data_IF_051585248159
#
_entry.id   IF_051585248159
#
_cell.length_a   1.000
_cell.length_b   1.000
_cell.length_c   1.000
_cell.angle_alpha   90.00
_cell.angle_beta   90.00
_cell.angle_gamma   90.00
#
_symmetry.space_group_name_H-M   'P 1'
#
loop_
_entity.id
_entity.type
_entity.pdbx_description
1 polymer ?
#
# COMPACT_ATOMS: atom_id res chain seq x y z
N UNK A 1 2.89 -3.98 15.34
CA UNK A 1 1.70 -5.02 15.30
C UNK A 1 1.35 -6.56 14.52
N UNK A 2 2.47 -6.84 14.46
CA UNK A 2 2.16 -8.42 14.34
C UNK A 2 2.67 -9.07 15.35
N UNK A 3 3.41 -8.53 16.07
CA UNK A 3 4.11 -9.09 17.57
C UNK A 3 5.62 -9.74 17.29
N UNK A 4 6.46 -9.10 15.95
CA UNK A 4 7.64 -10.33 16.05
C UNK A 4 8.32 -9.51 16.25
N UNK A 5 8.49 -8.06 16.50
CA UNK A 5 9.30 -6.98 16.75
C UNK A 5 8.80 -6.44 17.87
N UNK A 6 9.73 -5.75 18.91
CA UNK A 6 9.13 -5.06 19.73
C UNK A 6 9.64 -3.42 20.17
N UNK A 7 10.76 -3.12 18.60
CA UNK A 7 11.67 -1.97 18.47
C UNK A 7 10.78 -1.49 17.04
N UNK A 8 10.75 -0.02 17.18
CA UNK A 8 11.19 0.16 15.64
C UNK A 8 12.67 0.45 15.33
N UNK A 9 12.97 -0.10 14.25
CA UNK A 9 14.42 0.31 13.77
C UNK A 9 14.86 0.93 12.12
N UNK A 10 15.60 2.07 12.02
CA UNK A 10 15.17 2.35 11.19
C UNK A 10 16.69 2.48 10.29
N UNK A 11 16.58 2.13 9.06
CA UNK A 11 17.72 1.86 8.61
C UNK A 11 19.46 2.82 8.32
N UNK A 12 19.27 3.76 8.67
CA UNK A 12 20.63 4.88 8.98
C UNK A 12 20.44 5.08 10.10
N UNK A 13 20.04 4.01 10.99
CA UNK A 13 20.88 3.99 12.56
C UNK A 13 21.12 2.71 12.64
N UNK A 14 21.25 2.08 11.06
CA UNK A 14 21.72 0.55 11.51
C UNK A 14 20.63 -0.23 12.69
N UNK A 15 19.64 -0.08 13.13
CA UNK A 15 19.01 -0.35 13.91
C UNK A 15 17.54 -1.28 12.85
N UNK A 16 17.04 -1.21 11.67
CA UNK A 16 16.78 -1.96 10.74
C UNK A 16 16.66 -3.80 10.77
N UNK A 17 15.77 -4.46 11.57
CA UNK A 17 16.06 -6.11 11.94
C UNK A 17 16.19 -7.13 10.76
N UNK A 18 15.90 -6.50 9.48
CA UNK A 18 15.87 -7.04 8.46
C UNK A 18 17.33 -6.72 7.40
N UNK A 19 17.98 -6.01 8.02
CA UNK A 19 19.76 -5.43 7.73
C UNK A 19 20.34 -6.37 8.77
N UNK A 20 20.82 -7.34 8.42
CA UNK A 20 21.82 -8.37 9.57
C UNK A 20 22.95 -8.50 9.13
N UNK A 21 23.32 -7.62 7.94
CA UNK A 21 25.12 -7.83 7.78
C UNK A 21 25.36 -5.72 8.39
N UNK A 22 26.74 -5.99 8.97
CA UNK A 22 27.88 -5.47 9.36
C UNK A 22 27.35 -3.97 7.65
N UNK A 23 27.72 -4.15 6.67
CA UNK A 23 27.93 -3.21 6.15
C UNK A 23 26.56 -2.85 5.59
N UNK A 24 25.36 -3.48 5.76
CA UNK A 24 23.66 -2.74 5.79
C UNK A 24 24.00 -1.68 6.71
N UNK A 25 23.98 -2.18 8.21
CA UNK A 25 23.93 -1.22 9.34
C UNK A 25 25.14 -0.11 9.09
N UNK A 26 26.18 -0.26 9.09
CA UNK A 26 27.55 0.94 8.67
C UNK A 26 26.74 1.79 7.28
N UNK A 27 26.52 1.53 6.19
CA UNK A 27 26.19 2.26 4.83
C UNK A 27 24.51 2.61 5.26
N UNK A 28 23.78 2.04 6.39
CA UNK A 28 22.20 2.43 6.11
C UNK A 28 21.48 2.41 4.70
N UNK A 29 21.89 1.16 4.30
CA UNK A 29 21.25 0.95 3.00
C UNK A 29 21.29 -1.33 2.97
N UNK A 30 20.04 -1.19 2.46
CA UNK A 30 20.19 -2.51 2.38
C UNK A 30 20.71 -3.33 0.95
N UNK A 31 21.28 -4.28 1.11
CA UNK A 31 22.46 -4.76 0.00
C UNK A 31 21.62 -5.94 -0.20
N UNK A 32 21.05 -6.69 0.86
CA UNK A 32 20.69 -8.15 0.32
C UNK A 32 18.97 -8.18 0.77
N UNK A 33 18.36 -9.31 -0.25
CA UNK A 33 17.15 -9.40 0.52
C UNK A 33 17.33 -10.35 1.47
N UNK A 34 15.92 -9.56 2.63
CA UNK A 34 15.67 -10.46 4.22
C UNK A 34 14.89 -11.38 4.22
N UNK A 35 14.45 -12.37 4.39
CA UNK A 35 12.96 -12.28 4.37
C UNK A 35 12.38 -12.64 5.97
N UNK A 36 10.84 -12.23 6.59
CA UNK A 36 11.10 -12.82 7.57
C UNK A 36 9.48 -13.18 8.16
N UNK A 37 8.38 -14.00 8.42
CA UNK A 37 7.30 -14.32 8.78
C UNK A 37 6.39 -13.65 9.72
N UNK A 38 5.46 -13.18 9.52
CA UNK A 38 4.30 -12.41 10.61
C UNK A 38 2.87 -13.48 10.09
N UNK A 39 2.24 -13.01 11.37
CA UNK A 39 0.88 -13.29 11.24
C UNK A 39 -0.20 -11.64 10.97
N UNK A 40 -1.18 -12.00 10.21
CA UNK A 40 -2.18 -10.63 10.62
C UNK A 40 -3.75 -11.08 10.33
N UNK A 41 -4.42 -10.75 10.85
CA UNK A 41 -5.86 -11.00 10.83
C UNK A 41 -6.87 -10.04 10.68
N UNK A 42 -6.43 -8.81 9.96
CA UNK A 42 -6.98 -7.15 9.55
C UNK A 42 -6.73 -6.26 10.86
N UNK A 43 -7.08 -5.07 10.30
CA UNK A 43 -7.18 -4.41 11.47
C UNK A 43 -8.06 -4.84 12.61
N UNK A 44 -9.75 -4.85 11.90
CA UNK A 44 -10.34 -5.42 12.72
C UNK A 44 -10.83 -6.72 13.76
N UNK A 45 -9.79 -7.47 13.37
CA UNK A 45 -8.98 -8.94 13.91
C UNK A 45 -10.14 -9.66 12.87
N UNK A 46 -10.97 -9.29 12.02
CA UNK A 46 -12.09 -10.07 11.89
C UNK A 46 -11.76 -10.94 10.59
N UNK A 47 -10.38 -11.39 10.34
CA UNK A 47 -10.19 -12.97 9.50
C UNK A 47 -9.35 -13.59 10.57
N UNK A 48 -9.55 -14.63 9.86
CA UNK A 48 -8.79 -15.90 10.50
C UNK A 48 -7.20 -15.63 9.99
N UNK A 49 -6.12 -16.46 11.10
CA UNK A 49 -4.48 -15.69 11.53
C UNK A 49 -4.09 -15.91 9.68
N UNK A 50 -3.56 -15.27 9.07
CA UNK A 50 -3.20 -15.26 7.61
C UNK A 50 -1.45 -14.82 7.86
N UNK A 51 -0.69 -16.40 7.17
CA UNK A 51 0.37 -15.92 7.56
C UNK A 51 1.03 -15.28 6.20
N UNK A 52 1.85 -14.10 6.41
CA UNK A 52 2.70 -13.02 5.54
C UNK A 52 4.34 -13.65 5.60
N UNK A 53 4.83 -13.93 4.30
CA UNK A 53 6.22 -14.00 4.47
C UNK A 53 6.53 -12.92 3.97
N UNK A 54 6.81 -11.93 4.14
CA UNK A 54 7.65 -10.68 3.76
C UNK A 54 9.33 -10.66 3.15
N UNK A 55 9.04 -10.18 2.14
CA UNK A 55 10.35 -10.57 1.45
C UNK A 55 10.81 -8.65 0.77
N UNK A 56 12.26 -8.32 2.15
CA UNK A 56 12.35 -6.98 2.14
C UNK A 56 13.47 -6.94 0.86
N UNK A 57 13.44 -5.75 -0.13
CA UNK A 57 14.19 -5.92 -0.75
C UNK A 57 15.31 -4.31 -1.25
N UNK A 58 16.46 -4.98 -1.33
CA UNK A 58 17.20 -3.20 -1.70
C UNK A 58 16.51 -2.75 -2.63
N UNK A 59 17.03 -1.14 -2.19
CA UNK A 59 15.92 -0.51 -2.98
C UNK A 59 17.17 0.48 -4.00
N UNK A 60 18.21 0.28 -3.62
CA UNK A 60 19.41 0.80 -4.85
C UNK A 60 19.66 -0.18 -6.31
N UNK A 61 20.25 0.97 -7.19
CA UNK A 61 19.82 0.61 -8.44
C UNK A 61 21.26 -0.62 -8.55
N UNK A 62 22.15 -0.48 -7.88
CA UNK A 62 23.41 -1.56 -7.34
C UNK A 62 23.03 -2.89 -7.16
N UNK A 63 21.67 -3.11 -6.71
CA UNK A 63 21.39 -4.23 -6.26
C UNK A 63 20.33 -4.85 -6.68
N UNK A 64 19.76 -4.17 -8.53
CA UNK A 64 18.16 -5.15 -9.02
C UNK A 64 18.01 -6.38 -9.22
N UNK A 65 19.28 -7.06 -8.99
CA UNK A 65 19.54 -8.72 -9.33
C UNK A 65 19.15 -9.46 -8.31
N UNK A 66 18.83 -8.75 -6.79
CA UNK A 66 18.00 -9.43 -5.76
C UNK A 66 16.84 -9.13 -5.74
N UNK A 67 16.18 -7.76 -6.42
CA UNK A 67 14.83 -7.33 -6.58
C UNK A 67 14.42 -8.36 -7.54
N UNK A 68 15.32 -8.71 -8.75
CA UNK A 68 14.58 -9.83 -9.84
C UNK A 68 14.62 -11.07 -9.26
N UNK A 69 15.31 -11.79 -8.52
CA UNK A 69 15.15 -12.58 -7.82
C UNK A 69 14.08 -13.04 -7.51
N UNK A 70 14.11 -12.13 -6.56
CA UNK A 70 12.56 -12.01 -5.53
C UNK A 70 11.43 -12.26 -6.22
N UNK A 71 11.18 -11.22 -7.27
CA UNK A 71 10.33 -11.04 -8.17
C UNK A 71 9.54 -12.78 -8.67
N UNK A 72 10.45 -13.86 -8.66
CA UNK A 72 10.08 -14.93 -8.96
C UNK A 72 9.41 -15.68 -8.39
N UNK A 73 9.27 -15.42 -6.69
CA UNK A 73 8.46 -16.05 -5.96
C UNK A 73 7.26 -14.88 -5.15
N UNK A 74 7.36 -14.40 -5.79
CA UNK A 74 6.44 -13.18 -5.23
C UNK A 74 4.94 -13.59 -5.35
N UNK A 75 4.22 -13.46 -4.29
CA UNK A 75 2.65 -13.69 -5.19
C UNK A 75 1.77 -12.01 -5.42
N UNK A 76 2.52 -11.12 -4.50
CA UNK A 76 2.21 -9.69 -4.78
C UNK A 76 3.47 -8.92 -4.19
N UNK A 77 3.35 -8.25 -4.41
CA UNK A 77 4.78 -6.34 -3.94
C UNK A 77 3.81 -5.08 -3.45
N UNK A 78 4.41 -5.12 -2.94
CA UNK A 78 4.39 -3.55 -2.46
C UNK A 78 5.08 -2.28 -3.10
N UNK A 79 4.91 -1.65 -3.40
CA UNK A 79 5.78 -0.64 -4.15
C UNK A 79 5.39 0.40 -3.44
N UNK A 80 6.32 1.12 -2.46
CA UNK A 80 6.42 2.29 -1.76
C UNK A 80 7.36 3.15 -2.29
N UNK A 81 6.77 4.16 -2.82
CA UNK A 81 6.80 5.55 -2.92
C UNK A 81 6.99 6.54 -1.84
N UNK A 82 7.93 7.38 -2.09
CA UNK A 82 8.38 8.28 -1.03
C UNK A 82 7.35 9.83 -1.49
N UNK A 83 6.23 10.33 -0.58
CA UNK A 83 5.36 11.61 -0.91
C UNK A 83 5.86 12.22 -1.26
N UNK A 84 7.27 12.72 -0.95
CA UNK A 84 7.31 13.99 -1.54
C UNK A 84 8.91 14.09 -2.70
N UNK A 85 9.11 12.74 -2.72
CA UNK A 85 10.57 12.32 -4.07
C UNK A 85 9.63 12.25 -5.01
N UNK A 86 8.45 11.31 -4.88
CA UNK A 86 7.61 10.81 -5.61
C UNK A 86 7.87 9.43 -6.55
N UNK A 87 7.74 9.54 -7.95
CA UNK A 87 8.54 8.38 -8.79
C UNK A 87 9.55 9.07 -9.08
N UNK A 88 10.84 8.10 -8.64
CA UNK A 88 12.51 7.78 -9.14
C UNK A 88 12.84 7.10 -10.01
N UNK A 89 13.75 7.28 -10.65
CA UNK A 89 14.82 6.25 -11.44
C UNK A 89 14.61 4.88 -10.98
N UNK A 90 14.80 4.91 -9.55
CA UNK A 90 14.61 2.95 -9.31
C UNK A 90 13.38 2.48 -9.26
N UNK A 91 12.08 3.60 -8.95
CA UNK A 91 10.87 2.83 -9.37
C UNK A 91 10.65 2.50 -10.84
N UNK A 92 11.18 3.02 -11.74
CA UNK A 92 10.97 2.77 -13.21
C UNK A 92 11.28 1.44 -13.12
N UNK A 93 12.74 1.10 -12.97
CA UNK A 93 13.34 -0.07 -12.81
C UNK A 93 12.74 -1.08 -12.50
N UNK A 94 12.79 -1.29 -11.08
CA UNK A 94 11.31 -2.17 -10.36
C UNK A 94 10.37 -2.55 -11.02
N UNK A 95 9.64 -1.00 -11.74
CA UNK A 95 8.09 -1.54 -12.09
C UNK A 95 8.68 -2.23 -13.45
N UNK A 96 9.28 -2.19 -14.15
CA UNK A 96 9.38 -2.80 -15.38
C UNK A 96 9.79 -4.03 -15.18
N UNK A 97 10.59 -4.48 -14.13
CA UNK A 97 10.29 -5.86 -13.77
C UNK A 97 9.62 -6.39 -13.17
N UNK A 98 8.38 -6.02 -11.96
CA UNK A 98 7.01 -6.03 -11.96
C UNK A 98 6.62 -6.69 -13.25
N UNK A 99 6.21 -5.86 -13.92
CA UNK A 99 5.65 -5.69 -15.48
C UNK A 99 6.48 -7.28 -15.87
N UNK A 100 7.52 -7.70 -16.53
CA UNK A 100 8.01 -8.62 -17.08
C UNK A 100 7.51 -9.72 -16.32
N UNK A 101 7.29 -9.71 -14.72
CA UNK A 101 7.04 -11.49 -13.95
C UNK A 101 5.65 -11.31 -13.73
N UNK A 102 4.77 -10.40 -13.66
CA UNK A 102 3.36 -10.23 -13.96
C UNK A 102 2.81 -10.06 -12.60
N UNK A 103 3.97 -9.75 -12.01
CA UNK A 103 3.86 -9.68 -10.30
C UNK A 103 2.47 -8.75 -9.98
N UNK A 104 1.15 -9.04 -9.08
CA UNK A 104 0.38 -8.03 -8.70
C UNK A 104 0.85 -7.20 -7.88
N UNK A 105 0.29 -5.90 -7.63
CA UNK A 105 1.29 -5.11 -6.90
C UNK A 105 0.07 -4.20 -6.16
N UNK A 106 0.51 -3.57 -4.88
CA UNK A 106 -0.06 -2.03 -4.62
C UNK A 106 0.91 -1.21 -4.36
N UNK A 107 0.53 0.09 -4.51
CA UNK A 107 1.31 1.17 -4.00
C UNK A 107 1.29 1.74 -2.36
N UNK A 108 2.28 2.22 -1.86
CA UNK A 108 2.13 2.54 -1.08
C UNK A 108 2.89 4.33 -0.83
N UNK A 109 2.12 4.87 -0.48
CA UNK A 109 2.75 6.49 -0.52
C UNK A 109 3.51 6.71 1.06
N UNK A 110 4.80 6.59 1.18
CA UNK A 110 5.30 6.85 2.60
C UNK A 110 5.54 8.16 2.97
N UNK A 111 5.81 8.57 4.20
CA UNK A 111 6.16 9.93 4.47
C UNK A 111 5.36 11.15 4.20
N UNK A 112 3.96 10.56 4.52
CA UNK A 112 2.99 11.41 4.18
C UNK A 112 3.46 12.78 5.15
N UNK A 113 4.05 12.88 6.49
CA UNK A 113 3.98 13.41 7.71
C UNK A 113 5.43 14.06 7.48
N UNK A 114 5.82 14.72 6.32
CA UNK A 114 7.13 15.07 5.80
C UNK A 114 7.24 16.27 4.89
N UNK A 115 7.67 17.82 5.19
CA UNK A 115 7.49 18.84 4.38
C UNK A 115 7.73 18.35 2.98
N UNK A 116 6.56 18.99 2.20
CA UNK A 116 6.60 18.74 0.40
C UNK A 116 5.73 17.66 0.08
N UNK A 117 5.33 16.49 0.97
CA UNK A 117 4.60 15.75 1.05
C UNK A 117 3.13 16.08 0.39
N UNK A 118 3.09 15.36 -1.28
CA UNK A 118 1.98 15.20 -1.95
C UNK A 118 1.32 13.84 -2.52
N UNK A 119 0.37 13.75 -2.09
CA UNK A 119 -0.26 12.15 -2.58
C UNK A 119 -0.57 11.96 -3.80
N UNK A 120 -1.67 13.38 -4.47
CA UNK A 120 -2.00 13.79 -5.39
C UNK A 120 -0.52 13.74 -6.79
N UNK A 121 0.26 14.15 -6.17
CA UNK A 121 1.80 14.37 -7.41
C UNK A 121 2.31 13.34 -7.37
N UNK A 122 2.23 12.24 -6.75
CA UNK A 122 2.51 10.86 -6.95
C UNK A 122 1.27 9.64 -8.03
N UNK A 123 0.38 10.08 -7.54
CA UNK A 123 -0.84 9.53 -8.24
C UNK A 123 -0.47 9.86 -9.75
N UNK A 124 -0.22 11.08 -10.24
CA UNK A 124 -0.30 12.23 -11.92
C UNK A 124 1.27 11.24 -12.14
N UNK A 125 2.31 11.02 -11.48
CA UNK A 125 3.90 10.53 -11.84
C UNK A 125 3.63 8.79 -12.02
N UNK A 126 2.49 8.07 -11.58
CA UNK A 126 2.37 6.85 -11.93
C UNK A 126 1.79 6.42 -13.33
N UNK A 127 0.48 7.48 -13.13
CA UNK A 127 0.22 7.43 -14.67
C UNK A 127 1.30 8.26 -15.89
N UNK A 128 1.66 9.16 -15.55
CA UNK A 128 2.66 9.75 -16.56
C UNK A 128 3.91 8.94 -16.85
N UNK A 129 4.76 8.47 -15.37
CA UNK A 129 5.51 7.94 -15.92
C UNK A 129 5.92 6.41 -16.33
N UNK A 130 5.09 5.95 -15.20
CA UNK A 130 5.30 4.19 -15.53
C UNK A 130 4.01 3.57 -16.19
N UNK A 131 2.99 4.91 -16.79
CA UNK A 131 1.75 4.00 -17.59
C UNK A 131 1.15 2.84 -16.70
N UNK A 132 1.04 3.59 -15.52
CA UNK A 132 0.23 2.40 -14.26
C UNK A 132 -1.50 3.25 -14.03
N UNK A 133 -2.12 2.60 -13.66
CA UNK A 133 -3.54 2.68 -13.54
C UNK A 133 -3.67 2.30 -11.85
N UNK A 134 -3.20 3.78 -10.84
CA UNK A 134 -3.15 4.22 -9.99
C UNK A 134 -5.12 3.82 -9.36
N UNK A 135 -5.51 3.57 -8.27
CA UNK A 135 -6.91 3.47 -7.97
C UNK A 135 -6.24 3.99 -6.22
N UNK A 136 -6.44 4.84 -6.08
CA UNK A 136 -6.86 5.39 -4.57
C UNK A 136 -7.90 4.25 -3.28
N UNK A 137 -7.34 3.60 -2.60
CA UNK A 137 -8.26 2.70 -1.64
C UNK A 137 -8.59 3.83 -0.39
N UNK A 138 -7.55 4.79 -0.07
CA UNK A 138 -7.23 5.65 0.86
C UNK A 138 -7.32 7.44 0.67
N UNK A 139 -7.08 8.23 0.87
CA UNK A 139 -7.24 9.33 0.67
C UNK A 139 -6.49 9.85 2.46
N UNK A 140 -5.30 10.72 2.08
CA UNK A 140 -4.60 11.39 3.21
C UNK A 140 -5.68 12.61 3.84
N UNK A 141 -5.90 12.36 5.30
CA UNK A 141 -6.27 13.61 5.77
C UNK A 141 -5.00 14.47 6.41
N UNK A 142 -5.26 15.73 5.86
CA UNK A 142 -3.77 16.20 6.21
C UNK A 142 -2.98 15.90 5.44
N UNK A 143 -1.69 16.48 5.46
CA UNK A 143 0.07 16.14 5.10
C UNK A 143 0.64 16.87 5.59
N UNK A 144 1.91 16.31 5.54
CA UNK A 144 3.43 17.36 6.54
C UNK A 144 2.92 17.22 7.66
N UNK A 145 3.00 18.17 8.81
CA UNK A 145 2.25 18.35 10.08
C UNK A 145 1.26 17.84 10.39
N UNK A 146 0.62 18.20 9.29
CA UNK A 146 -1.04 17.79 9.46
C UNK A 146 -1.65 16.74 9.49
N UNK A 147 -0.98 15.78 8.95
CA UNK A 147 -0.79 14.32 8.81
C UNK A 147 -2.06 13.66 9.39
N UNK A 148 -2.73 13.57 9.95
CA UNK A 148 -3.50 12.88 10.92
C UNK A 148 -4.03 11.12 11.05
N UNK A 149 -4.32 11.06 9.37
CA UNK A 149 -4.81 9.98 9.27
C UNK A 149 -4.98 9.70 7.47
N UNK A 150 -6.22 8.81 7.13
CA UNK A 150 -6.73 8.37 6.11
C UNK A 150 -8.24 8.49 6.08
N UNK A 151 -8.94 8.26 4.89
CA UNK A 151 -10.49 8.61 4.48
C UNK A 151 -10.43 6.79 3.80
N UNK A 152 -11.03 5.96 4.59
CA UNK A 152 -11.19 4.79 3.64
C UNK A 152 -12.00 5.25 2.48
N UNK A 153 -12.63 4.70 1.07
CA UNK A 153 -13.03 5.41 0.09
C UNK A 153 -14.03 3.98 0.03
N UNK A 154 -13.69 2.77 0.70
CA UNK A 154 -14.78 1.21 0.34
C UNK A 154 -15.68 1.69 1.64
N UNK A 155 -15.17 2.00 2.60
CA UNK A 155 -16.02 1.92 4.17
C UNK A 155 -16.88 3.37 4.38
N UNK A 156 -16.22 4.21 3.56
CA UNK A 156 -16.48 5.92 3.66
C UNK A 156 -16.36 6.45 5.08
N UNK A 157 -15.40 6.18 5.88
CA UNK A 157 -15.24 6.65 7.09
C UNK A 157 -13.75 7.20 7.09
N UNK A 158 -13.25 7.85 7.77
CA UNK A 158 -11.76 8.01 8.60
C UNK A 158 -10.98 7.33 9.48
N UNK A 159 -9.92 6.98 9.51
CA UNK A 159 -9.19 6.25 10.33
C UNK A 159 -8.05 7.07 10.90
N UNK A 160 -8.25 7.65 12.20
CA UNK A 160 -7.10 8.30 13.03
C UNK A 160 -6.64 7.40 13.58
N UNK A 161 -4.67 7.61 13.52
CA UNK A 161 -4.05 6.72 14.52
C UNK A 161 -4.06 8.03 15.66
N UNK A 162 -3.95 7.36 16.91
CA UNK A 162 -3.52 7.74 18.10
C UNK A 162 -1.88 8.08 18.69
N UNK A 163 -1.43 9.09 18.34
CA UNK A 163 -0.35 9.41 18.59
C UNK A 163 0.18 9.20 19.86
N UNK A 164 -0.12 9.17 21.07
CA UNK A 164 0.01 8.48 22.40
C UNK A 164 0.78 7.07 22.04
N UNK A 165 -0.02 6.54 21.70
CA UNK A 165 0.14 5.07 21.20
C UNK A 165 1.11 4.55 20.42
N UNK A 166 1.70 5.69 19.79
CA UNK A 166 2.54 5.59 18.63
C UNK A 166 2.24 5.08 17.83
N UNK A 167 1.10 5.52 17.26
CA UNK A 167 0.32 4.79 15.87
C UNK A 167 -0.32 3.28 16.25
N UNK A 168 -0.68 2.31 17.51
CA UNK A 168 -0.71 1.47 17.84
C UNK A 168 -2.29 1.44 17.42
N UNK A 169 -2.46 2.45 18.37
CA UNK A 169 -4.07 2.74 18.08
C UNK A 169 -4.99 3.08 16.94
N UNK A 170 -6.02 3.18 16.88
CA UNK A 170 -6.46 3.89 15.74
C UNK A 170 -8.17 3.91 15.95
N UNK A 171 -8.57 4.59 15.46
CA UNK A 171 -10.53 4.79 15.32
C UNK A 171 -10.82 5.11 14.42
N UNK A 172 -12.33 4.61 14.16
CA UNK A 172 -13.01 5.01 12.95
C UNK A 172 -13.50 6.47 12.95
N UNK A 173 -14.01 6.93 12.50
CA UNK A 173 -14.81 8.49 12.48
C UNK A 173 -15.59 8.25 11.25
N UNK A 174 -16.32 9.25 11.52
CA UNK A 174 -16.97 10.75 10.33
C UNK A 174 -15.42 11.05 9.32
N UNK A 175 -16.13 11.15 7.74
CA UNK A 175 -14.92 11.83 6.73
C UNK A 175 -15.17 13.03 7.16
N UNK A 176 -14.32 14.47 7.76
CA UNK A 176 -13.73 15.67 7.99
C UNK A 176 -14.92 16.45 6.97
N UNK A 177 -15.40 17.37 7.23
CA UNK A 177 -16.40 18.25 6.15
C UNK A 177 -16.41 18.49 5.49
N UNK A 178 -14.28 19.47 5.22
CA UNK A 178 -13.92 19.73 3.92
C UNK A 178 -13.37 18.36 2.89
N UNK A 179 -13.23 17.52 3.58
CA UNK A 179 -13.11 16.13 2.57
C UNK A 179 -14.30 15.42 1.81
N UNK A 180 -15.46 15.87 2.33
CA UNK A 180 -16.95 14.26 1.70
C UNK A 180 -17.30 14.61 0.41
N UNK A 181 -17.01 16.13 -0.26
CA UNK A 181 -17.35 16.12 -1.33
C UNK A 181 -15.81 15.40 -2.10
N UNK A 182 -14.75 15.47 -1.75
CA UNK A 182 -13.42 14.93 -2.80
C UNK A 182 -13.18 13.15 -2.26
N UNK A 183 -13.93 12.08 -1.25
CA UNK A 183 -14.20 11.06 -0.92
C UNK A 183 -15.06 11.09 -1.79
N UNK A 184 -16.36 11.78 -1.63
CA UNK A 184 -17.53 11.03 -2.98
C UNK A 184 -17.07 10.76 -3.95
N UNK A 185 -16.26 11.83 -4.74
CA UNK A 185 -15.72 11.69 -6.40
C UNK A 185 -14.80 10.69 -6.17
N UNK A 186 -14.01 10.23 -5.80
CA UNK A 186 -13.04 9.56 -5.19
C UNK A 186 -13.44 8.11 -5.23
N UNK A 187 -14.29 7.88 -4.32
CA UNK A 187 -15.28 6.75 -4.25
C UNK A 187 -16.53 6.40 -5.47
N UNK A 188 -16.28 7.34 -6.45
CA UNK A 188 -17.53 6.89 -7.52
C UNK A 188 -16.22 6.39 -8.49
N UNK A 189 -15.25 7.33 -8.65
CA UNK A 189 -13.89 6.65 -9.23
C UNK A 189 -13.39 5.07 -8.86
N UNK A 190 -13.74 4.86 -7.49
CA UNK A 190 -13.22 3.90 -6.97
C UNK A 190 -14.17 2.33 -7.62
N UNK A 191 -15.63 3.08 -7.44
CA UNK A 191 -17.24 1.88 -7.84
C UNK A 191 -16.69 1.76 -8.96
N UNK A 192 -16.55 2.86 -10.07
CA UNK A 192 -16.53 2.42 -11.96
C UNK A 192 -15.02 1.42 -11.70
N UNK A 193 -13.83 1.86 -11.45
CA UNK A 193 -12.64 1.05 -11.38
C UNK A 193 -13.22 -0.53 -11.48
N UNK A 194 -13.80 -0.62 -10.17
CA UNK A 194 -14.31 -2.42 -9.37
C UNK A 194 -15.47 -2.43 -10.73
N UNK A 195 -16.39 -1.76 -11.00
CA UNK A 195 -17.54 -2.36 -12.02
C UNK A 195 -16.64 -2.76 -13.20
N UNK A 196 -15.60 -2.17 -13.76
CA UNK A 196 -15.24 -2.57 -14.80
C UNK A 196 -14.54 -4.12 -15.02
N UNK A 197 -15.15 -4.51 -13.81
CA UNK A 197 -13.46 -6.22 -13.79
C UNK A 197 -14.67 -7.54 -14.28
N UNK A 198 -15.96 -7.13 -14.51
CA UNK A 198 -16.69 -7.94 -15.37
C UNK A 198 -18.24 -7.59 -15.70
N UNK A 199 -19.01 -8.34 -16.56
CA UNK A 199 -20.26 -7.62 -16.88
C UNK A 199 -21.38 -8.09 -16.37
N UNK A 200 -20.78 -8.85 -14.97
CA UNK A 200 -21.93 -8.92 -13.76
C UNK A 200 -22.21 -7.70 -12.83
N UNK A 201 -20.53 -7.17 -12.59
CA UNK A 201 -20.37 -5.89 -11.68
C UNK A 201 -20.49 -4.27 -12.75
N UNK A 202 -20.21 -4.28 -14.02
CA UNK A 202 -20.85 -3.43 -14.94
C UNK A 202 -22.40 -3.20 -14.88
N UNK A 203 -23.19 -4.07 -15.23
CA UNK A 203 -24.74 -4.21 -15.22
C UNK A 203 -24.70 -3.51 -14.01
N UNK A 204 -24.69 -4.58 -13.09
CA UNK A 204 -25.53 -3.90 -11.54
C UNK A 204 -25.05 -2.76 -11.20
N UNK A 205 -24.08 -1.82 -11.29
CA UNK A 205 -23.34 -0.54 -11.42
C UNK A 205 -24.22 0.55 -12.55
N UNK A 206 -24.56 0.37 -13.88
CA UNK A 206 -25.32 0.72 -14.94
C UNK A 206 -26.64 0.71 -13.99
N UNK A 207 -27.21 -0.30 -13.49
CA UNK A 207 -29.00 -0.11 -13.12
C UNK A 207 -28.77 0.09 -11.86
N UNK A 208 -28.23 0.28 -11.05
CA UNK A 208 -28.26 1.12 -9.33
C UNK A 208 -27.23 1.97 -9.08
N UNK A 209 -26.32 2.64 -10.00
CA UNK A 209 -25.36 3.39 -9.56
C UNK A 209 -24.25 3.10 -8.28
N UNK A 210 -24.70 2.31 -8.05
CA UNK A 210 -23.84 1.44 -6.53
C UNK A 210 -23.51 0.39 -6.74
N UNK A 211 -22.03 -0.24 -6.08
CA UNK A 211 -21.90 -1.70 -5.57
C UNK A 211 -21.64 -1.79 -4.10
N UNK A 212 -21.97 -2.82 -3.78
CA UNK A 212 -21.05 -3.15 -2.20
C UNK A 212 -20.00 -3.34 -1.35
N UNK A 213 -19.55 -2.97 -0.24
CA UNK A 213 -18.45 -3.39 0.00
C UNK A 213 -17.52 -4.33 -0.86
N UNK A 214 -18.01 -5.13 -0.31
CA UNK A 214 -17.69 -6.85 -0.73
C UNK A 214 -17.52 -6.75 -2.63
N UNK A 215 -18.38 -6.19 -3.35
CA UNK A 215 -18.05 -5.97 -4.56
C UNK A 215 -17.04 -5.16 -5.38
N UNK A 216 -17.04 -3.98 -4.74
CA UNK A 216 -15.95 -3.22 -4.73
C UNK A 216 -14.32 -3.93 -4.21
N UNK A 217 -14.70 -4.60 -3.22
CA UNK A 217 -13.55 -5.66 -2.92
C UNK A 217 -12.60 -6.93 -3.85
N UNK A 218 -14.36 -7.79 -4.54
CA UNK A 218 -13.66 -8.37 -5.41
C UNK A 218 -13.60 -8.01 -6.99
N UNK A 219 -13.77 -6.40 -7.03
CA UNK A 219 -13.52 -6.37 -8.58
C UNK A 219 -12.26 -5.33 -8.82
N UNK A 220 -12.04 -4.68 -7.59
CA UNK A 220 -10.18 -4.35 -7.43
C UNK A 220 -9.48 -5.41 -7.09
N UNK A 221 -9.97 -6.89 -6.72
CA UNK A 221 -8.63 -7.77 -6.42
C UNK A 221 -9.05 -8.28 -7.97
N UNK A 222 -10.06 -8.86 -8.59
CA UNK A 222 -10.00 -9.32 -9.78
C UNK A 222 -8.79 -8.59 -10.62
N UNK A 223 -9.17 -7.24 -10.96
CA UNK A 223 -7.96 -6.15 -11.65
C UNK A 223 -6.75 -5.96 -10.98
N UNK A 224 -6.27 -6.08 -10.19
CA UNK A 224 -5.16 -5.93 -9.14
C UNK A 224 -4.48 -7.16 -9.72
N UNK A 225 -5.03 -8.63 -9.40
CA UNK A 225 -4.37 -9.66 -10.18
C UNK A 225 -4.00 -9.96 -11.12
N UNK A 226 -4.56 -9.24 -12.36
CA UNK A 226 -4.89 -9.04 -13.80
C UNK A 226 -3.61 -8.45 -13.92
N UNK A 227 -2.98 -7.74 -13.11
CA UNK A 227 -1.91 -6.42 -12.92
C UNK A 227 -2.63 -4.97 -13.77
N UNK A 228 -3.73 -4.88 -13.57
CA UNK A 228 -4.20 -3.92 -15.36
C UNK A 228 -4.40 -2.54 -14.19
N UNK A 229 -4.95 -2.28 -12.61
CA UNK A 229 -4.46 -1.56 -11.84
C UNK A 229 -3.64 -1.68 -10.59
N UNK A 230 -3.77 -0.87 -9.81
CA UNK A 230 -2.53 -0.04 -9.04
C UNK A 230 -3.48 0.26 -7.37
N UNK A 231 -3.81 -0.48 -6.36
CA UNK A 231 -4.61 -0.06 -5.81
C UNK A 231 -3.75 1.06 -4.61
N UNK A 232 -3.94 2.08 -4.30
CA UNK A 232 -3.27 2.84 -3.54
C UNK A 232 -3.42 3.48 -2.02
N UNK A 233 -2.37 2.74 -1.33
CA UNK A 233 -2.16 3.73 0.05
C UNK A 233 -1.94 4.92 0.67
N UNK A 234 -2.08 5.25 1.15
CA UNK A 234 -0.85 5.97 2.25
C UNK A 234 -0.61 6.31 3.84
N UNK A 235 0.50 6.52 3.82
CA UNK A 235 0.97 6.54 5.62
C UNK A 235 2.03 7.12 5.54
N UNK A 236 2.56 7.04 7.12
CA UNK A 236 3.71 7.59 7.35
C UNK A 236 4.80 5.94 8.17
N UNK A 237 5.06 5.44 7.69
CA UNK A 237 5.37 4.11 8.25
C UNK A 237 6.69 4.73 9.56
N UNK A 238 7.35 5.79 9.70
CA UNK A 238 7.83 5.96 10.80
C UNK A 238 6.69 6.10 12.13
N UNK A 239 5.78 6.78 12.05
CA UNK A 239 5.00 7.39 12.90
C UNK A 239 3.96 6.16 12.89
N UNK A 240 3.40 4.85 11.87
CA UNK A 240 2.89 3.76 12.28
C UNK A 240 1.72 4.16 11.56
N UNK A 241 1.27 4.94 10.66
CA UNK A 241 0.53 5.43 10.61
C UNK A 241 -0.03 5.12 9.17
N UNK A 242 -1.01 4.22 9.06
CA UNK A 242 -1.68 4.03 7.37
C UNK A 242 -1.12 2.14 7.06
N UNK A 243 -0.12 1.69 7.87
CA UNK A 243 0.57 0.57 7.70
C UNK A 243 -0.52 -0.84 7.72
N UNK A 244 -1.07 -0.29 8.94
CA UNK A 244 -2.16 -1.60 9.53
C UNK A 244 -2.96 -2.02 8.17
N UNK A 245 -3.41 -0.50 7.03
CA UNK A 245 -5.03 -0.54 6.27
C UNK A 245 -3.75 -1.22 5.08
N UNK A 246 -2.73 -0.61 5.02
CA UNK A 246 -1.78 -1.39 4.05
C UNK A 246 -1.46 -2.85 3.85
N UNK A 247 -1.78 -3.37 4.67
CA UNK A 247 -1.48 -4.62 5.32
C UNK A 247 -2.89 -5.71 4.85
N UNK A 248 -4.11 -4.66 5.50
CA UNK A 248 -5.39 -5.12 4.75
C UNK A 248 -5.17 -5.31 3.26
N UNK A 249 -4.42 -4.15 2.56
CA UNK A 249 -4.72 -4.24 0.94
C UNK A 249 -3.66 -5.70 0.32
N UNK A 250 -2.51 -5.89 1.10
CA UNK A 250 -2.05 -7.17 0.94
C UNK A 250 -3.09 -8.57 1.38
N UNK A 251 -3.79 -7.86 2.07
CA UNK A 251 -3.93 -9.52 2.27
C UNK A 251 -5.47 -9.56 1.36
N UNK A 252 -6.36 -8.83 0.88
CA UNK A 252 -7.31 -8.59 -0.34
C UNK A 252 -7.16 -8.26 -1.42
N UNK A 253 -5.98 -8.15 -1.79
CA UNK A 253 -5.88 -7.29 -3.01
C UNK A 253 -5.00 -8.05 -3.70
N UNK A 254 -3.59 -8.89 -3.44
CA UNK A 254 -2.51 -10.07 -3.61
C UNK A 254 -3.40 -10.93 -4.52
N UNK A 255 -2.31 -11.69 -5.08
CA UNK A 255 -2.23 -13.14 -5.34
C UNK A 255 -2.54 -13.76 -4.43
N UNK A 256 -3.44 -14.95 -4.48
CA UNK A 256 -3.58 -15.70 -2.90
C UNK A 256 -2.66 -16.70 -3.07
N UNK A 257 -2.01 -17.10 -2.11
CA UNK A 257 -0.95 -18.41 -1.91
C UNK A 257 -1.48 -19.61 -2.99
N UNK A 258 -0.36 -20.34 -3.80
CA UNK A 258 -0.89 -21.77 -4.46
C UNK A 258 -1.52 -22.84 -3.23
N UNK A 259 -1.29 -22.12 -1.75
CA UNK A 259 -1.85 -23.07 -0.80
C UNK A 259 -2.82 -22.75 -0.23
N UNK A 260 -3.57 -21.71 -0.63
CA UNK A 260 -5.24 -21.16 -0.13
C UNK A 260 -6.14 -22.07 -0.46
#
# INVERSE_FOLDING_TARGET
>A
FTGVNHKLGEVHDGAATMDWMDQEQERGITITSAATTCFWRGMDMQHKPYRFNIIDTPGHVDFTVEVERSMRVLDGAVMVYCAVGGVQPQSETVWRQANKYKVPRIAFVNKMDRTGADFYRVITQMEKRLKGHPVPIVLPIGAEDTFQGVVDLIRMQSILWDEASLGVKFTFGEIPENMKELAKEWHEKLVENAAEANEELMNQYLETGELSQEQIIKGIRTRTIACEIQPMFCGSSFKNKGVQRMLDGCLLYTSPSPRD
#
